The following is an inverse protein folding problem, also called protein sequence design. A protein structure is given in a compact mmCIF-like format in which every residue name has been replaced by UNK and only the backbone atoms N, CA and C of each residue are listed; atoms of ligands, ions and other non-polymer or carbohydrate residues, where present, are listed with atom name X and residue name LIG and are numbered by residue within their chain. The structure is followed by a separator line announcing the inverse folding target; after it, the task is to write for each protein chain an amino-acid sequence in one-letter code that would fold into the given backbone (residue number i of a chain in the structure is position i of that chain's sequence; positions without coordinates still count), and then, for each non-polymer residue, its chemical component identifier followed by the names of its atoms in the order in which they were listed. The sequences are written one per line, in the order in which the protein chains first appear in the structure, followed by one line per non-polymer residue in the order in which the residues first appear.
data_IF_974277176796
#
_entry.id   IF_974277176796
#
_cell.length_a   1.000
_cell.length_b   1.000
_cell.length_c   1.000
_cell.angle_alpha   90.00
_cell.angle_beta   90.00
_cell.angle_gamma   90.00
#
_symmetry.space_group_name_H-M   'P 1'
#
loop_
_entity.id
_entity.type
_entity.pdbx_description
1 polymer ?
#
# COMPACT_ATOMS: atom_id res chain seq x y z
N UNK A 1 16.82 -6.74 6.08
CA UNK A 1 15.85 -6.24 4.43
C UNK A 1 15.76 -4.87 4.43
N UNK A 2 16.43 -4.55 3.13
CA UNK A 2 16.60 -3.37 2.67
C UNK A 2 15.25 -3.20 1.58
N UNK A 3 14.27 -2.56 1.82
CA UNK A 3 13.32 -2.58 0.63
C UNK A 3 14.07 -0.87 0.52
N UNK A 4 13.43 -0.47 -0.62
CA UNK A 4 13.68 1.37 -0.89
C UNK A 4 12.72 1.96 0.23
N UNK A 5 13.39 2.76 0.63
CA UNK A 5 12.78 4.03 1.36
C UNK A 5 11.89 4.29 0.97
N UNK A 6 10.66 4.65 1.67
CA UNK A 6 9.47 4.73 1.95
C UNK A 6 8.64 5.73 2.63
N UNK A 7 7.91 6.58 2.40
CA UNK A 7 6.68 7.28 3.30
C UNK A 7 5.20 7.01 3.16
N UNK A 8 4.73 7.62 4.20
CA UNK A 8 3.33 7.68 4.13
C UNK A 8 2.65 8.52 2.81
N UNK A 9 2.06 8.23 1.58
CA UNK A 9 1.24 8.90 0.91
C UNK A 9 2.20 8.81 -0.33
N UNK A 10 3.77 8.08 0.25
CA UNK A 10 4.13 7.63 -1.56
C UNK A 10 3.84 7.15 -2.49
N UNK A 11 3.80 6.77 -3.84
CA UNK A 11 3.21 6.35 -4.72
C UNK A 11 4.00 5.30 -4.99
N UNK A 12 3.73 3.61 -5.07
CA UNK A 12 4.37 2.47 -5.12
C UNK A 12 3.78 1.57 -6.36
N UNK A 13 4.43 0.93 -6.66
CA UNK A 13 3.69 -0.20 -7.60
C UNK A 13 4.13 -0.79 -6.93
N UNK A 14 2.67 -1.97 -6.20
CA UNK A 14 2.94 -3.15 -5.75
C UNK A 14 2.25 -4.14 -6.73
N UNK A 15 2.47 -5.47 -6.98
CA UNK A 15 1.81 -6.75 -8.70
C UNK A 15 1.60 -5.54 -9.05
N UNK A 16 1.61 -4.98 -10.08
CA UNK A 16 1.66 -4.23 -10.98
C UNK A 16 -0.21 -3.27 -11.07
N UNK A 17 -0.26 -3.03 -9.69
CA UNK A 17 -1.10 -1.87 -9.39
C UNK A 17 -0.19 -0.71 -8.54
N UNK A 18 -0.94 0.41 -8.83
CA UNK A 18 -0.31 2.08 -8.35
C UNK A 18 -0.89 2.10 -7.43
N UNK A 19 -0.57 1.98 -5.79
CA UNK A 19 -0.78 2.15 -4.87
C UNK A 19 -0.23 3.42 -3.62
N UNK A 20 -0.93 4.09 -3.00
CA UNK A 20 -0.73 5.28 -1.84
C UNK A 20 -0.57 4.18 -0.92
N UNK A 21 1.27 4.67 -0.39
CA UNK A 21 1.26 3.92 1.19
C UNK A 21 0.50 4.65 1.89
N UNK A 22 -0.68 4.13 2.78
CA UNK A 22 -0.93 4.84 4.12
C UNK A 22 -0.71 4.35 5.09
N UNK A 23 0.68 3.36 5.34
CA UNK A 23 0.54 3.45 7.25
C UNK A 23 2.12 2.94 6.66
N UNK A 24 3.39 2.57 7.52
CA UNK A 24 4.39 1.77 7.50
C UNK A 24 4.05 0.85 8.69
N UNK A 25 4.39 -0.09 8.65
CA UNK A 25 4.70 -1.22 9.84
C UNK A 25 5.68 -1.48 10.76
N UNK A 26 5.76 -2.00 11.83
CA UNK A 26 6.95 -1.72 12.54
C UNK A 26 7.67 -2.81 11.91
N UNK A 27 9.06 -2.12 11.80
CA UNK A 27 10.50 -2.86 11.60
C UNK A 27 10.68 -4.33 12.08
N UNK A 28 10.61 -4.97 10.94
CA UNK A 28 10.53 -6.55 11.06
C UNK A 28 9.35 -7.32 11.19
N UNK A 29 8.17 -6.50 10.91
CA UNK A 29 6.69 -6.86 11.05
C UNK A 29 6.75 -8.47 10.38
N UNK A 30 5.67 -9.76 10.78
CA UNK A 30 6.23 -10.44 9.46
C UNK A 30 5.13 -10.63 8.93
N UNK A 31 3.90 -9.57 9.12
CA UNK A 31 2.92 -9.30 8.07
C UNK A 31 3.35 -8.69 7.02
N UNK A 32 4.28 -7.85 6.68
CA UNK A 32 4.43 -7.41 5.56
C UNK A 32 5.53 -5.91 5.99
N UNK A 33 5.59 -4.91 4.88
CA UNK A 33 6.38 -3.78 5.37
C UNK A 33 5.56 -2.10 5.34
N UNK A 34 4.53 -2.48 4.65
CA UNK A 34 3.25 -1.47 5.13
C UNK A 34 2.41 -1.84 4.71
N UNK A 35 1.06 -0.59 4.51
CA UNK A 35 -0.22 -0.90 4.39
C UNK A 35 -0.72 0.19 3.26
N UNK A 36 -0.99 -0.03 1.87
CA UNK A 36 -1.65 0.44 1.17
C UNK A 36 -2.57 0.42 0.18
N UNK A 37 -3.51 1.99 0.50
CA UNK A 37 -4.45 2.10 -0.88
C UNK A 37 -4.58 2.25 -1.99
N UNK A 38 -5.52 1.46 -2.47
CA UNK A 38 -5.45 0.98 -4.24
C UNK A 38 -6.96 0.92 -4.69
N UNK A 39 -7.18 0.80 -5.92
CA UNK A 39 -8.27 1.34 -6.19
C UNK A 39 -9.13 2.95 -6.51
N UNK A 40 -9.24 3.47 -7.48
CA UNK A 40 -9.53 4.36 -7.23
C UNK A 40 -11.74 5.01 -7.07
N UNK A 41 -11.79 3.79 -8.01
CA UNK A 41 -13.11 3.19 -7.54
C UNK A 41 -13.75 2.64 -6.50
N UNK A 42 -13.28 1.77 -5.90
CA UNK A 42 -13.33 1.28 -4.31
C UNK A 42 -11.98 1.51 -3.74
N UNK A 43 -11.94 2.10 -3.11
CA UNK A 43 -10.60 2.37 -2.51
C UNK A 43 -10.72 1.08 -1.27
N UNK A 44 -9.31 0.52 -1.49
CA UNK A 44 -9.09 -1.31 -0.96
C UNK A 44 -7.99 -0.94 -0.21
N UNK A 45 -7.79 -1.06 1.24
CA UNK A 45 -6.25 -1.07 1.61
C UNK A 45 -6.04 -2.53 1.54
N UNK A 46 -4.75 -2.70 1.36
CA UNK A 46 -3.93 -4.07 1.49
C UNK A 46 -2.38 -4.05 2.06
N UNK A 47 -2.00 -5.44 2.63
CA UNK A 47 -0.52 -5.61 3.40
C UNK A 47 0.53 -5.12 2.00
N UNK A 48 1.54 -4.37 1.71
CA UNK A 48 2.53 -5.15 0.71
C UNK A 48 3.92 -5.63 1.59
N UNK A 49 3.89 -5.98 0.98
CA UNK A 49 5.50 -6.39 0.87
C UNK A 49 6.81 -6.72 0.25
N UNK A 50 8.15 -6.66 0.89
CA UNK A 50 9.66 -6.73 -0.28
C UNK A 50 9.79 -7.89 -0.62
N UNK A 51 9.66 -8.50 -1.80
CA UNK A 51 10.80 -9.92 -2.28
C UNK A 51 11.76 -9.24 -2.80
N UNK A 52 12.89 -8.23 -2.11
CA UNK A 52 14.41 -8.29 -2.89
C UNK A 52 14.12 -7.01 -3.92
N UNK A 53 13.36 -7.16 -5.12
CA UNK A 53 13.46 -6.86 -6.31
C UNK A 53 12.24 -6.04 -6.51
N UNK A 54 11.22 -6.17 -5.88
CA UNK A 54 9.37 -5.59 -6.12
C UNK A 54 8.85 -5.71 -4.93
N UNK A 55 7.99 -4.73 -4.95
CA UNK A 55 6.53 -4.44 -3.61
C UNK A 55 5.55 -5.70 -4.49
N UNK A 56 4.98 -6.80 -2.92
CA UNK A 56 3.98 -7.84 -3.57
C UNK A 56 3.03 -7.37 -2.56
N UNK A 57 1.38 -8.03 -3.15
CA UNK A 57 0.44 -8.04 -2.14
C UNK A 57 0.96 -9.56 -1.36
N UNK A 58 0.78 -8.82 0.37
CA UNK A 58 1.00 -9.73 1.26
C UNK A 58 -0.20 -11.26 1.25
N UNK A 59 0.12 -12.21 0.89
CA UNK A 59 -0.91 -13.65 0.84
C UNK A 59 -2.04 -13.00 1.71
N UNK A 60 -3.30 -12.97 1.70
CA UNK A 60 -4.46 -12.40 1.93
C UNK A 60 -5.51 -13.45 2.27
N UNK A 61 -6.35 -13.45 2.96
CA UNK A 61 -6.91 -14.87 3.25
C UNK A 61 -8.50 -13.94 3.03
N UNK A 62 -8.41 -12.50 3.12
CA UNK A 62 -9.31 -11.86 2.68
C UNK A 62 -9.45 -10.43 1.49
N UNK A 63 -9.44 -9.80 0.86
CA UNK A 63 -9.32 -8.92 -0.32
C UNK A 63 -8.46 -7.57 -0.04
N UNK A 64 -8.79 -7.24 1.30
CA UNK A 64 -8.92 -6.08 2.34
C UNK A 64 -9.54 -5.50 2.55
N UNK A 65 -9.33 -4.35 3.36
CA UNK A 65 -10.33 -3.53 4.26
C UNK A 65 -10.88 -2.65 3.18
N UNK A 66 -11.97 -2.02 3.44
CA UNK A 66 -12.67 -0.79 2.28
C UNK A 66 -11.44 0.56 3.36
N UNK A 67 -11.33 1.00 2.29
CA UNK A 67 -10.48 2.35 3.03
C UNK A 67 -11.35 3.52 3.10
N UNK A 68 -11.31 4.56 3.87
CA UNK A 68 -11.96 5.87 4.70
C UNK A 68 -12.32 6.48 3.30
N UNK A 69 -13.31 7.02 2.79
CA UNK A 69 -13.20 8.14 1.66
C UNK A 69 -12.58 9.27 2.00
N UNK A 70 -12.89 9.78 3.36
CA UNK A 70 -12.14 11.16 3.76
C UNK A 70 -10.42 10.40 4.09
N UNK A 71 -9.74 9.33 4.41
CA UNK A 71 -8.18 9.04 4.43
C UNK A 71 -8.10 10.13 3.02
N UNK A 72 -6.60 11.01 3.96
CA UNK A 72 -6.06 11.79 2.91
C UNK A 72 -5.12 11.10 1.66
N UNK A 73 -5.01 9.90 1.86
CA UNK A 73 -4.08 8.56 0.86
C UNK A 73 -5.59 8.57 -0.33
N UNK A 74 -6.49 8.20 0.44
CA UNK A 74 -7.55 7.81 -0.73
C UNK A 74 -7.73 9.26 -1.35
N UNK A 75 -7.64 10.35 -1.10
CA UNK A 75 -8.06 11.45 -1.95
C UNK A 75 -6.75 11.54 -2.54
N UNK A 76 -5.60 11.07 -2.26
CA UNK A 76 -3.76 11.22 -2.95
C UNK A 76 -4.57 10.15 -4.45
N UNK A 77 -5.05 8.74 -3.80
CA UNK A 77 -4.98 8.02 -4.72
C UNK A 77 -6.12 8.77 -6.00
N UNK A 78 -7.16 9.25 -5.45
CA UNK A 78 -8.10 9.71 -6.37
C UNK A 78 -7.74 10.65 -7.51
N UNK A 79 -7.23 11.63 -7.06
CA UNK A 79 -6.16 12.23 -7.41
C UNK A 79 -5.29 11.43 -8.68
N UNK A 80 -4.67 10.76 -8.20
CA UNK A 80 -3.40 9.85 -9.07
C UNK A 80 -2.26 10.29 -9.07
N UNK A 81 -1.24 9.69 -9.67
CA UNK A 81 0.23 9.51 -9.65
C UNK A 81 0.55 10.67 -10.57
N UNK A 82 1.43 11.90 -10.23
CA UNK A 82 1.47 12.87 -11.22
C UNK A 82 2.94 12.32 -11.81
#
# INVERSE_FOLDING_TARGET
MNHPEIHVKDWIDVGNRECVVQRLLPPVSPVGVCIVVLNKTKPTTRIAGWKGEKWYFMPSHDFGGYADEYDPCVRELKRGRR
#
